data_IF_653774204274
#
_entry.id   IF_653774204274
#
_cell.length_a   1.000
_cell.length_b   1.000
_cell.length_c   1.000
_cell.angle_alpha   90.00
_cell.angle_beta   90.00
_cell.angle_gamma   90.00
#
_symmetry.space_group_name_H-M   'P 1'
#
loop_
_entity.id
_entity.type
_entity.pdbx_description
1 polymer ?
#
# COMPACT_ATOMS: atom_id res chain seq x y z
N UNK A 1 -17.03 10.18 0.48
CA UNK A 1 -16.27 9.28 1.10
C UNK A 1 -16.10 8.60 2.60
N UNK A 2 -16.81 7.86 3.16
CA UNK A 2 -16.92 7.42 4.53
C UNK A 2 -15.41 7.41 5.27
N UNK A 3 -14.50 8.28 5.89
CA UNK A 3 -13.08 7.73 6.90
C UNK A 3 -13.59 7.78 8.00
N UNK A 4 -13.34 6.77 8.82
CA UNK A 4 -12.74 6.29 10.37
C UNK A 4 -11.36 6.16 10.38
N UNK A 5 -10.73 6.93 11.53
CA UNK A 5 -9.99 5.97 12.05
C UNK A 5 -9.84 5.16 13.24
N UNK A 6 -9.49 4.06 13.15
CA UNK A 6 -9.70 2.66 13.80
C UNK A 6 -8.11 2.50 14.64
N UNK A 7 -8.05 1.83 16.02
CA UNK A 7 -7.03 1.00 16.32
C UNK A 7 -7.07 0.27 15.39
N UNK A 8 -5.64 -0.39 14.72
CA UNK A 8 -5.01 -1.72 14.48
C UNK A 8 -4.58 -2.24 15.96
N UNK A 9 -4.99 -3.42 15.33
CA UNK A 9 -4.57 -4.69 16.55
C UNK A 9 -3.42 -5.55 16.05
N UNK A 10 -3.23 -5.50 14.85
CA UNK A 10 -2.15 -5.89 14.21
C UNK A 10 -1.98 -5.07 12.94
N UNK A 11 -0.47 -5.06 12.52
CA UNK A 11 0.46 -4.34 11.30
C UNK A 11 0.50 -5.03 10.61
N UNK A 12 1.00 -6.39 10.56
CA UNK A 12 1.91 -7.16 10.24
C UNK A 12 1.29 -8.52 10.72
N UNK A 13 0.73 -9.20 9.21
CA UNK A 13 0.11 -11.01 9.36
C UNK A 13 1.10 -11.90 8.67
N UNK A 14 0.94 -12.70 9.21
CA UNK A 14 1.52 -13.64 8.04
C UNK A 14 0.37 -13.69 6.40
N UNK A 15 1.44 -14.25 5.62
CA UNK A 15 0.08 -14.11 4.19
C UNK A 15 0.19 -15.40 3.36
N UNK A 16 -0.73 -15.96 2.61
CA UNK A 16 -0.71 -16.88 1.94
C UNK A 16 -0.76 -16.67 0.28
N UNK A 17 -0.36 -15.63 0.04
CA UNK A 17 0.88 -15.46 -1.48
C UNK A 17 1.87 -16.06 -1.61
N UNK A 18 1.98 -16.67 -2.65
CA UNK A 18 2.90 -17.19 -2.98
C UNK A 18 4.45 -16.50 -2.68
N UNK A 19 5.39 -16.87 -2.36
CA UNK A 19 6.43 -16.05 -2.53
C UNK A 19 6.92 -15.03 -1.13
N UNK A 20 5.49 -14.66 -0.41
CA UNK A 20 5.41 -13.98 0.78
C UNK A 20 5.30 -14.42 1.73
N UNK A 21 6.53 -14.30 3.33
CA UNK A 21 6.04 -14.37 4.02
C UNK A 21 4.70 -14.03 4.96
N UNK A 22 4.83 -12.29 4.61
CA UNK A 22 4.26 -11.36 5.33
C UNK A 22 3.47 -10.23 4.57
N UNK A 23 2.39 -10.02 4.99
CA UNK A 23 1.68 -8.70 4.47
C UNK A 23 1.36 -7.67 5.32
N UNK A 24 1.06 -5.93 4.77
CA UNK A 24 0.79 -5.05 5.82
C UNK A 24 0.05 -4.73 4.97
N UNK A 25 -1.25 -3.75 5.59
CA UNK A 25 -1.96 -2.74 5.28
C UNK A 25 -2.19 -1.53 5.91
N UNK A 26 -1.54 -0.26 5.97
CA UNK A 26 -1.91 0.29 7.14
C UNK A 26 -3.09 1.23 6.41
N UNK A 27 -4.29 0.51 5.48
CA UNK A 27 -5.68 1.06 5.55
C UNK A 27 -6.68 -0.24 5.42
N UNK A 28 -7.87 -0.01 5.59
CA UNK A 28 -8.84 -0.63 5.03
C UNK A 28 -9.80 -0.18 4.07
N UNK A 29 -9.92 -1.19 3.13
CA UNK A 29 -10.81 0.36 1.70
C UNK A 29 -9.59 0.54 1.34
N UNK A 30 -10.18 1.21 -0.34
CA UNK A 30 -9.23 2.11 -0.93
C UNK A 30 -9.66 3.00 -1.42
N UNK A 31 -9.34 4.36 -1.65
CA UNK A 31 -9.95 5.54 -2.15
C UNK A 31 -10.08 5.28 -3.82
N UNK A 32 -8.93 4.18 -4.35
CA UNK A 32 -8.65 4.62 -5.77
C UNK A 32 -10.13 3.79 -7.18
N UNK A 33 -10.97 3.47 -5.30
CA UNK A 33 -12.42 2.46 -6.06
C UNK A 33 -12.39 1.62 -7.53
N UNK A 34 -11.10 0.84 -7.67
CA UNK A 34 -11.34 -0.09 -9.01
C UNK A 34 -12.26 -1.18 -8.66
N UNK A 35 -13.01 -1.59 -9.92
CA UNK A 35 -14.53 -2.25 -10.12
C UNK A 35 -14.02 -3.51 -9.63
N UNK A 36 -13.38 -4.29 -10.67
CA UNK A 36 -12.48 -5.03 -10.65
C UNK A 36 -11.78 -6.12 -9.17
N UNK A 37 -11.49 -4.98 -7.99
CA UNK A 37 -10.99 -5.04 -7.05
C UNK A 37 -11.32 -6.35 -6.15
N UNK A 38 -10.27 -7.62 -5.84
CA UNK A 38 -11.02 -8.50 -5.89
C UNK A 38 -11.37 -8.06 -3.50
N UNK A 39 -10.54 -7.43 -3.14
CA UNK A 39 -9.92 -6.39 -1.70
C UNK A 39 -11.33 -6.30 -1.46
N UNK A 40 -12.10 -5.90 -2.87
CA UNK A 40 -13.50 -5.53 -2.25
C UNK A 40 -14.72 -7.08 -1.17
N UNK A 41 -13.86 -7.89 -1.30
CA UNK A 41 -14.25 -8.55 -0.13
C UNK A 41 -13.99 -8.58 1.32
N UNK A 42 -13.25 -7.76 1.38
CA UNK A 42 -12.85 -7.25 2.89
C UNK A 42 -13.90 -5.96 3.80
N UNK A 43 -15.28 -5.61 2.71
CA UNK A 43 -15.88 -5.10 3.55
C UNK A 43 -17.17 -5.85 4.22
N UNK A 44 -16.93 -7.20 3.79
CA UNK A 44 -17.64 -8.15 4.81
C UNK A 44 -17.32 -8.19 5.95
N UNK A 45 -16.32 -8.01 7.11
CA UNK A 45 -15.41 -7.92 8.11
C UNK A 45 -15.27 -6.41 8.57
N UNK A 46 -15.78 -5.25 8.02
CA UNK A 46 -15.60 -3.64 8.33
C UNK A 46 -16.84 -3.01 8.82
N UNK A 47 -18.13 -3.85 8.26
CA UNK A 47 -19.23 -3.22 9.15
C UNK A 47 -19.89 -2.24 7.90
N UNK A 48 -19.54 -1.74 7.07
CA UNK A 48 -19.56 -0.56 6.39
C UNK A 48 -20.84 -1.06 5.15
N UNK A 49 -21.66 -0.09 4.90
CA UNK A 49 -22.78 -0.57 4.05
C UNK A 49 -22.65 0.19 2.43
N UNK A 50 -21.35 0.90 2.16
CA UNK A 50 -20.81 1.74 1.76
C UNK A 50 -19.82 0.93 0.21
N UNK A 51 -20.48 1.43 -1.28
CA UNK A 51 -19.80 0.56 -2.48
C UNK A 51 -18.04 0.61 -2.06
N UNK A 52 -17.67 0.05 -2.68
CA UNK A 52 -16.32 -0.08 -2.80
C UNK A 52 -15.92 0.71 -2.85
N UNK A 53 -14.91 1.30 -2.57
CA UNK A 53 -13.75 2.84 -2.67
C UNK A 53 -14.57 3.90 -2.24
N UNK A 54 -15.83 3.87 -1.21
CA UNK A 54 -16.54 4.99 -0.93
C UNK A 54 -16.14 5.06 1.01
N UNK A 55 -15.60 4.31 1.33
CA UNK A 55 -14.76 4.15 2.38
C UNK A 55 -13.31 3.72 2.84
N UNK A 56 -12.96 4.26 4.02
CA UNK A 56 -11.46 4.11 4.13
C UNK A 56 -11.28 4.22 6.07
N UNK A 57 -10.97 2.55 6.51
CA UNK A 57 -10.86 2.65 7.67
C UNK A 57 -9.27 3.24 7.79
N UNK A 58 -8.55 3.91 8.17
CA UNK A 58 -7.28 4.38 8.93
C UNK A 58 -6.57 3.48 10.15
N UNK A 59 -5.39 2.86 9.77
CA UNK A 59 -5.66 2.47 11.10
C UNK A 59 -4.45 3.44 11.77
N UNK A 60 -4.53 4.22 12.87
CA UNK A 60 -4.03 5.37 12.98
C UNK A 60 -2.54 4.82 13.92
N UNK A 61 -2.74 3.78 14.45
CA UNK A 61 -1.60 3.43 15.45
C UNK A 61 -0.79 2.61 14.59
N UNK A 62 -0.90 2.16 13.68
CA UNK A 62 0.02 0.84 12.74
C UNK A 62 1.17 0.67 12.54
N UNK A 63 1.92 1.70 13.15
CA UNK A 63 3.25 2.10 12.99
C UNK A 63 3.48 1.93 14.57
N UNK A 64 2.67 2.30 15.55
CA UNK A 64 3.04 2.12 16.15
C UNK A 64 3.50 0.29 16.99
N UNK A 65 2.14 -0.08 16.39
CA UNK A 65 1.45 -1.29 16.29
C UNK A 65 3.07 -2.25 15.43
N UNK A 66 3.46 -2.36 14.34
CA UNK A 66 4.45 -2.81 13.76
C UNK A 66 5.57 -2.49 14.08
N UNK A 67 6.05 -1.64 14.76
CA UNK A 67 7.33 -1.31 15.86
C UNK A 67 7.55 -2.54 16.73
N UNK A 68 6.65 -2.79 17.65
CA UNK A 68 6.39 -3.85 18.28
C UNK A 68 6.32 -4.82 17.83
N UNK A 69 5.70 -5.34 16.85
CA UNK A 69 5.84 -6.98 16.32
C UNK A 69 6.99 -6.54 15.74
N UNK A 70 7.76 -6.05 14.98
CA UNK A 70 9.17 -6.16 14.32
C UNK A 70 9.85 -6.40 15.32
N UNK A 71 9.99 -6.51 16.75
CA UNK A 71 10.94 -7.06 17.75
C UNK A 71 10.99 -8.48 17.91
N UNK A 72 9.64 -9.03 17.39
CA UNK A 72 9.85 -10.63 17.05
C UNK A 72 9.60 -11.42 15.78
N UNK A 73 10.02 -10.28 14.89
CA UNK A 73 10.48 -10.98 13.26
C UNK A 73 11.77 -10.87 13.17
N UNK A 74 12.44 -11.94 12.52
CA UNK A 74 14.00 -12.14 12.49
C UNK A 74 14.55 -12.17 10.90
N UNK A 75 13.51 -11.97 10.12
CA UNK A 75 13.65 -11.63 8.68
C UNK A 75 12.35 -12.35 7.31
N UNK A 76 12.49 -12.42 6.72
CA UNK A 76 11.49 -12.69 5.67
C UNK A 76 11.60 -12.17 4.64
N UNK A 77 9.84 -11.90 3.79
CA UNK A 77 8.97 -11.29 2.62
C UNK A 77 8.02 -10.81 3.07
N UNK A 78 8.26 -8.59 3.00
CA UNK A 78 6.93 -8.38 3.14
C UNK A 78 6.51 -7.59 1.93
N UNK A 79 4.70 -7.83 1.80
CA UNK A 79 4.22 -7.39 0.57
C UNK A 79 3.40 -6.21 1.52
N UNK A 80 3.68 -5.14 1.21
CA UNK A 80 2.79 -3.82 1.04
C UNK A 80 1.62 -3.91 0.01
N UNK A 81 0.35 -3.66 0.72
CA UNK A 81 -0.75 -3.14 -0.24
C UNK A 81 -1.39 -4.40 -0.95
N UNK A 82 -1.73 -5.64 0.12
CA UNK A 82 -2.24 -6.26 -0.33
C UNK A 82 -4.15 -6.64 -0.38
N UNK A 83 -4.82 -5.82 0.69
CA UNK A 83 -6.01 -5.62 0.34
C UNK A 83 -6.44 -4.03 0.38
N UNK A 84 -5.48 -2.97 0.25
CA UNK A 84 -5.45 -1.45 0.19
C UNK A 84 -4.79 -1.01 -0.66
N UNK A 85 -4.32 0.33 -1.50
CA UNK A 85 -3.57 0.76 -2.30
C UNK A 85 -2.97 1.65 -0.87
N UNK A 86 -1.49 1.03 -0.43
CA UNK A 86 -0.79 2.09 0.72
C UNK A 86 -0.29 3.32 0.20
N UNK A 87 -0.68 3.70 -0.63
CA UNK A 87 -0.24 5.33 -1.27
C UNK A 87 -1.84 5.75 -2.27
N UNK A 88 -2.80 5.30 -1.72
CA UNK A 88 -4.33 6.06 -1.96
C UNK A 88 -4.10 7.54 -1.72
N UNK A 89 -5.56 8.10 -2.20
CA UNK A 89 -5.49 9.87 -1.61
C UNK A 89 -5.29 10.10 -0.17
N UNK A 90 -5.79 9.30 1.08
CA UNK A 90 -5.14 9.78 2.04
C UNK A 90 -4.18 9.57 2.57
N UNK A 91 -3.27 8.95 1.62
CA UNK A 91 -1.56 8.83 2.20
C UNK A 91 -1.01 10.41 2.24
N UNK A 92 -1.57 11.14 1.38
CA UNK A 92 -1.40 12.46 1.09
C UNK A 92 -1.04 13.44 2.66
N UNK A 93 -2.36 12.96 3.06
CA UNK A 93 -2.12 13.65 4.67
C UNK A 93 -1.81 12.56 5.92
N UNK A 94 -2.43 11.49 5.84
CA UNK A 94 -2.22 10.26 7.57
C UNK A 94 -0.64 10.10 6.84
N UNK A 95 -0.09 9.90 6.03
CA UNK A 95 1.57 9.33 6.11
C UNK A 95 1.97 8.21 6.51
N UNK A 96 0.90 7.25 6.83
CA UNK A 96 1.09 6.08 7.47
C UNK A 96 1.87 4.99 6.97
N UNK A 97 2.09 4.95 5.36
CA UNK A 97 2.57 4.32 4.95
C UNK A 97 4.15 4.73 4.78
N UNK A 98 4.41 5.98 4.77
CA UNK A 98 5.78 6.48 5.06
C UNK A 98 6.33 6.05 6.69
N UNK A 99 5.58 6.30 7.62
CA UNK A 99 5.68 6.09 9.08
C UNK A 99 5.66 4.60 9.02
N UNK A 100 5.25 3.73 8.41
CA UNK A 100 5.46 1.91 8.48
C UNK A 100 6.69 1.44 7.88
N UNK A 101 7.04 2.20 6.68
CA UNK A 101 8.50 2.33 5.87
C UNK A 101 9.21 2.81 6.63
N UNK A 102 9.37 3.53 7.63
CA UNK A 102 10.61 4.17 8.70
C UNK A 102 10.64 3.45 9.69
N UNK A 103 9.42 2.50 10.13
CA UNK A 103 9.89 1.59 11.18
C UNK A 103 10.44 0.65 11.06
N UNK A 104 10.36 0.09 9.67
CA UNK A 104 10.86 -1.08 8.91
C UNK A 104 12.28 -0.80 8.62
N UNK A 105 13.24 0.47 8.71
CA UNK A 105 14.10 0.45 8.45
C UNK A 105 15.36 -1.00 9.12
N UNK A 106 14.80 -0.45 10.73
CA UNK A 106 15.91 -1.52 11.27
C UNK A 106 15.73 -2.88 10.99
N UNK A 107 14.34 -3.22 9.93
CA UNK A 107 14.10 -4.84 10.05
C UNK A 107 15.13 -5.46 8.98
N UNK A 108 15.27 -6.76 9.17
CA UNK A 108 15.66 -7.41 8.16
C UNK A 108 15.05 -8.12 7.10
N UNK A 109 13.72 -7.42 7.02
CA UNK A 109 12.69 -7.87 6.18
C UNK A 109 12.94 -7.32 4.67
N UNK A 110 12.99 -8.40 3.53
CA UNK A 110 13.10 -7.47 2.44
C UNK A 110 11.23 -7.16 1.71
N UNK A 111 11.30 -6.38 2.10
CA UNK A 111 10.27 -4.84 1.72
C UNK A 111 9.83 -4.90 0.15
N UNK A 112 8.10 -5.36 -0.08
CA UNK A 112 7.56 -4.98 -1.58
C UNK A 112 6.30 -4.91 -1.35
N UNK A 113 6.91 -3.40 -2.20
CA UNK A 113 5.28 -2.63 -2.10
C UNK A 113 4.44 -2.51 -3.75
N UNK A 114 3.34 -2.61 -3.25
CA UNK A 114 2.58 -2.45 -4.52
C UNK A 114 1.32 -1.97 -4.75
N UNK A 115 1.58 -0.24 -5.73
CA UNK A 115 0.88 0.37 -5.26
C UNK A 115 0.28 1.17 -7.24
N UNK A 116 -0.53 2.01 -6.87
CA UNK A 116 -1.60 2.67 -8.42
C UNK A 116 -1.26 4.09 -8.38
N UNK A 117 -0.41 4.17 -7.39
CA UNK A 117 -0.17 5.64 -6.66
C UNK A 117 1.52 6.52 -7.53
N UNK A 118 1.44 7.64 -8.18
CA UNK A 118 3.03 8.26 -8.43
C UNK A 118 3.11 8.64 -6.74
N UNK A 119 2.27 8.77 -5.84
CA UNK A 119 2.83 9.57 -4.47
C UNK A 119 3.63 8.72 -3.71
N UNK A 120 3.85 7.40 -4.16
CA UNK A 120 5.35 6.57 -3.78
C UNK A 120 6.93 7.51 -3.84
N UNK A 121 6.98 7.81 -5.00
CA UNK A 121 7.99 9.00 -5.26
C UNK A 121 8.51 10.06 -3.91
N UNK A 122 7.32 10.51 -3.51
CA UNK A 122 7.33 11.73 -2.32
C UNK A 122 8.40 10.35 -1.12
N UNK A 123 8.69 9.11 -1.24
CA UNK A 123 9.19 8.54 0.03
C UNK A 123 10.94 7.90 -0.65
N UNK A 124 10.96 8.38 -1.37
CA UNK A 124 12.03 7.75 -2.29
C UNK A 124 13.10 8.20 -1.24
N UNK A 125 13.36 8.66 -0.24
CA UNK A 125 14.27 9.26 0.86
C UNK A 125 14.45 8.00 1.76
N UNK A 126 13.20 7.86 2.28
CA UNK A 126 13.00 6.52 3.45
C UNK A 126 13.04 5.60 2.66
N UNK A 127 13.14 4.73 1.65
CA UNK A 127 12.51 3.78 0.72
C UNK A 127 14.38 3.44 0.48
N UNK A 128 15.34 4.33 0.33
CA UNK A 128 16.54 4.30 -0.28
C UNK A 128 17.14 3.60 1.26
N UNK A 129 16.73 3.94 2.60
CA UNK A 129 17.47 3.43 3.99
C UNK A 129 16.88 2.30 4.05
N UNK A 130 15.68 1.67 3.50
CA UNK A 130 15.63 0.24 3.93
C UNK A 130 16.42 -0.86 3.06
N UNK A 131 17.12 -2.13 3.52
CA UNK A 131 18.13 -3.13 3.10
C UNK A 131 18.18 -3.78 1.98
N UNK A 132 16.57 -3.82 1.86
CA UNK A 132 16.38 -4.53 0.16
C UNK A 132 14.52 -4.18 0.41
N UNK A 133 14.77 -3.25 -1.15
CA UNK A 133 13.11 -3.03 -1.38
C UNK A 133 12.80 -3.15 -3.18
N UNK A 134 11.70 -3.33 -3.20
CA UNK A 134 11.35 -3.27 -4.56
C UNK A 134 9.38 -2.92 -4.41
N UNK A 135 9.16 -1.86 -5.94
CA UNK A 135 8.62 -1.09 -5.57
C UNK A 135 7.61 -1.17 -7.14
N UNK A 136 6.56 -1.93 -7.29
CA UNK A 136 6.27 -1.97 -8.43
C UNK A 136 4.71 -1.09 -8.10
N UNK A 137 4.76 -0.82 -9.87
CA UNK A 137 3.16 0.12 -9.93
C UNK A 137 2.25 -0.47 -10.48
N UNK A 138 1.08 -1.02 -10.53
CA UNK A 138 0.36 -2.02 -11.32
C UNK A 138 -0.55 -1.14 -12.40
N UNK A 139 -0.12 -1.48 -13.46
CA UNK A 139 -0.27 -1.36 -14.67
C UNK A 139 -1.09 -2.33 -15.35
N UNK A 140 -2.75 -2.26 -15.37
CA UNK A 140 -3.67 -3.02 -15.76
C UNK A 140 -3.91 -3.13 -17.69
N UNK A 141 -3.98 -2.24 -17.88
CA UNK A 141 -3.93 -1.54 -19.66
C UNK A 141 -3.02 -0.49 -19.81
N UNK A 142 -2.54 -0.28 -21.56
CA UNK A 142 -2.10 0.73 -22.06
C UNK A 142 -3.10 1.64 -22.25
N UNK A 143 -4.61 1.62 -22.12
CA UNK A 143 -5.21 2.57 -23.03
C UNK A 143 -5.95 3.36 -21.52
N UNK A 144 -6.11 4.74 -21.37
CA UNK A 144 -6.61 5.63 -20.83
C UNK A 144 -8.11 5.59 -20.58
N UNK A 145 -8.52 4.90 -22.16
CA UNK A 145 -10.16 5.03 -21.99
C UNK A 145 -10.17 3.37 -21.10
N UNK A 146 -9.74 2.35 -21.50
CA UNK A 146 -10.36 1.13 -20.63
C UNK A 146 -9.58 1.41 -19.16
N UNK A 147 -9.28 2.47 -18.84
CA UNK A 147 -8.78 2.47 -17.46
C UNK A 147 -9.48 3.57 -16.57
N UNK A 148 -10.04 4.62 -17.41
CA UNK A 148 -11.24 4.75 -16.51
C UNK A 148 -12.92 4.35 -16.38
N UNK A 149 -13.41 3.04 -17.00
CA UNK A 149 -13.72 2.29 -16.90
C UNK A 149 -13.85 1.70 -15.71
N UNK A 150 -12.62 1.03 -15.81
CA UNK A 150 -12.78 0.15 -14.15
C UNK A 150 -11.72 0.54 -13.15
N UNK A 151 -10.99 1.74 -13.31
CA UNK A 151 -9.96 2.66 -12.20
C UNK A 151 -10.45 3.98 -12.55
N UNK A 152 -11.82 4.07 -11.62
CA UNK A 152 -12.24 5.89 -12.56
C UNK A 152 -11.50 7.00 -11.24
N UNK A 153 -10.85 6.74 -10.16
CA UNK A 153 -10.20 7.23 -9.70
C UNK A 153 -8.87 6.94 -9.16
N UNK A 154 -8.03 5.98 -9.79
CA UNK A 154 -7.10 6.01 -9.83
C UNK A 154 -6.28 6.72 -11.10
N UNK A 155 -4.92 7.01 -10.35
CA UNK A 155 -3.99 8.29 -11.23
C UNK A 155 -4.14 7.66 -13.09
N UNK A 156 -3.12 8.27 -13.68
CA UNK A 156 -3.32 7.55 -15.28
C UNK A 156 -2.15 6.84 -15.21
N UNK A 157 -1.83 6.24 -16.29
CA UNK A 157 -1.18 5.49 -16.77
C UNK A 157 0.37 5.93 -16.95
N UNK A 158 0.23 7.00 -17.73
CA UNK A 158 1.42 7.87 -17.86
C UNK A 158 2.02 8.21 -16.19
N UNK A 159 1.10 8.96 -15.63
CA UNK A 159 1.57 9.17 -14.05
C UNK A 159 2.39 8.14 -13.72
N UNK A 160 2.07 6.40 -13.73
CA UNK A 160 2.44 5.85 -13.01
C UNK A 160 3.54 4.96 -13.50
N UNK A 161 3.81 5.25 -14.92
CA UNK A 161 5.20 4.92 -15.69
C UNK A 161 6.15 5.73 -15.33
N UNK A 162 5.83 7.14 -14.84
CA UNK A 162 6.60 7.72 -14.69
C UNK A 162 7.11 7.71 -13.38
N UNK A 163 6.21 7.35 -12.53
CA UNK A 163 6.79 7.21 -11.22
C UNK A 163 7.80 6.32 -11.38
N UNK A 164 7.32 5.48 -12.29
CA UNK A 164 8.07 4.02 -12.19
C UNK A 164 9.58 4.13 -12.71
N UNK A 165 9.61 5.09 -13.88
CA UNK A 165 11.22 5.57 -14.15
C UNK A 165 11.63 6.46 -12.86
N UNK A 166 11.06 7.13 -12.19
CA UNK A 166 11.78 8.13 -11.21
C UNK A 166 12.42 7.51 -10.47
N UNK A 167 11.78 5.99 -9.42
CA UNK A 167 12.00 5.16 -8.38
C UNK A 167 13.59 4.20 -8.94
N UNK A 168 12.86 3.74 -10.50
CA UNK A 168 14.30 3.30 -11.32
C UNK A 168 16.09 4.29 -10.93
N UNK A 169 15.20 5.25 -11.76
CA UNK A 169 16.68 6.52 -11.91
C UNK A 169 16.49 6.87 -10.69
N UNK A 170 16.04 6.59 -9.25
CA UNK A 170 16.50 6.99 -8.10
C UNK A 170 17.53 5.88 -7.27
N UNK A 171 17.76 4.65 -8.40
CA UNK A 171 18.68 3.22 -8.20
C UNK A 171 17.89 2.32 -7.19
N UNK A 172 16.02 2.24 -7.17
CA UNK A 172 15.12 1.82 -6.67
C UNK A 172 15.06 0.42 -7.37
N UNK A 173 14.60 -0.72 -6.74
CA UNK A 173 14.55 -1.90 -7.94
C UNK A 173 12.65 -1.61 -8.08
N UNK A 174 12.39 -1.57 -9.32
CA UNK A 174 10.86 -1.66 -9.89
C UNK A 174 10.70 -2.28 -10.93
#
# INVERSE_FOLDING_TARGET
MNIREIAAKNAIARTGIEGYDYCLNPYVGCGHGCRYCYAAFMKQFTGHSEPWGDFVDVKANVADVLQRQLRRIRGGTLLIGTVTDPYQPLEKRYCLTRDCLTALIPSSLEVHILTRSPLVVRDTDVLKELSRVEVGLSITTNREDVKRVFEPRAPSIASRVEALKALHDAGLRT
#
